data_IF_084883619877
#
_entry.id   IF_084883619877
#
_cell.length_a   1.000
_cell.length_b   1.000
_cell.length_c   1.000
_cell.angle_alpha   90.00
_cell.angle_beta   90.00
_cell.angle_gamma   90.00
#
_symmetry.space_group_name_H-M   'P 1'
#
loop_
_entity.id
_entity.type
_entity.pdbx_description
1 polymer ?
#
# COMPACT_ATOMS: atom_id res chain seq x y z
N UNK A 1 -13.95 -8.61 -12.39
CA UNK A 1 -13.11 -8.16 -11.88
C UNK A 1 -12.38 -7.34 -13.03
N UNK A 2 -12.16 -8.00 -14.27
CA UNK A 2 -11.75 -7.30 -15.48
C UNK A 2 -12.01 -5.86 -15.61
N UNK A 3 -13.28 -5.58 -16.16
CA UNK A 3 -14.05 -4.07 -16.21
C UNK A 3 -13.70 -3.77 -15.64
N UNK A 4 -13.97 -3.67 -14.20
CA UNK A 4 -13.22 -2.56 -12.92
C UNK A 4 -12.07 -2.24 -12.99
N UNK A 5 -10.94 -3.08 -13.29
CA UNK A 5 -9.89 -2.79 -13.71
C UNK A 5 -9.30 -2.43 -14.57
N UNK A 6 -9.71 -2.61 -16.03
CA UNK A 6 -9.94 -2.14 -17.17
C UNK A 6 -10.51 -0.61 -16.79
N UNK A 7 -11.16 -0.30 -15.91
CA UNK A 7 -11.99 1.13 -15.47
C UNK A 7 -10.83 2.12 -14.85
N UNK A 8 -10.53 1.34 -14.20
CA UNK A 8 -9.11 2.08 -12.95
C UNK A 8 -8.11 2.38 -13.66
N UNK A 9 -7.43 1.42 -14.60
CA UNK A 9 -6.46 1.65 -15.28
C UNK A 9 -6.59 2.83 -16.30
N UNK A 10 -7.73 3.43 -16.47
CA UNK A 10 -8.30 4.90 -17.36
C UNK A 10 -8.67 5.78 -16.60
N UNK A 11 -8.67 5.98 -14.97
CA UNK A 11 -9.14 6.89 -13.83
C UNK A 11 -8.55 7.67 -13.89
N UNK A 12 -8.80 9.04 -14.06
CA UNK A 12 -8.26 10.28 -13.25
C UNK A 12 -9.00 11.33 -12.87
N UNK A 13 -8.42 11.91 -12.46
CA UNK A 13 -9.17 13.38 -11.57
C UNK A 13 -10.10 13.66 -11.82
N UNK A 14 -11.80 13.40 -11.10
CA UNK A 14 -13.11 13.55 -11.38
C UNK A 14 -13.66 12.63 -12.19
N UNK A 15 -12.83 11.21 -12.79
CA UNK A 15 -13.63 9.99 -13.38
C UNK A 15 -14.43 9.64 -12.67
N UNK A 16 -15.78 8.69 -13.06
CA UNK A 16 -16.24 7.46 -12.11
C UNK A 16 -16.29 6.67 -11.46
N UNK A 17 -16.20 7.29 -9.78
CA UNK A 17 -16.08 6.62 -9.15
C UNK A 17 -16.76 5.29 -8.85
N UNK A 18 -17.95 5.07 -9.61
CA UNK A 18 -18.66 3.49 -9.55
C UNK A 18 -17.79 2.93 -9.93
N UNK A 19 -16.59 2.89 -10.35
CA UNK A 19 -15.70 1.32 -10.93
C UNK A 19 -14.69 1.01 -9.51
N UNK A 20 -14.19 2.52 -8.53
CA UNK A 20 -13.68 2.28 -7.60
C UNK A 20 -14.65 1.71 -6.48
N UNK A 21 -15.60 2.13 -6.31
CA UNK A 21 -16.66 1.72 -5.28
C UNK A 21 -16.86 -0.30 -5.64
N UNK A 22 -17.11 0.03 -6.66
CA UNK A 22 -17.16 -1.86 -7.23
C UNK A 22 -15.80 -2.77 -6.60
N UNK A 23 -14.47 -1.72 -6.84
CA UNK A 23 -13.08 -2.48 -6.43
C UNK A 23 -13.09 -2.61 -4.78
N UNK A 24 -13.55 -1.73 -3.99
CA UNK A 24 -13.76 -1.50 -2.71
C UNK A 24 -14.73 -2.36 -1.82
N UNK A 25 -15.88 -2.80 -2.58
CA UNK A 25 -17.02 -3.78 -2.17
C UNK A 25 -16.34 -5.07 -2.75
N UNK A 26 -15.40 -5.44 -3.58
CA UNK A 26 -15.14 -6.36 -4.16
C UNK A 26 -13.65 -7.17 -2.89
N UNK A 27 -13.01 -6.51 -2.57
CA UNK A 27 -11.87 -6.18 -1.56
C UNK A 27 -12.61 -6.50 0.08
N UNK A 28 -14.03 -5.78 0.09
CA UNK A 28 -14.65 -5.78 1.78
C UNK A 28 -15.55 -7.70 1.65
N UNK A 29 -15.68 -7.61 0.29
CA UNK A 29 -16.35 -9.30 0.26
C UNK A 29 -15.14 -10.29 -0.17
N UNK A 30 -14.00 -9.97 -0.38
CA UNK A 30 -12.98 -11.01 -0.12
C UNK A 30 -12.67 -11.21 1.37
N UNK A 31 -12.76 -10.22 2.28
CA UNK A 31 -12.51 -10.34 3.64
C UNK A 31 -12.37 -12.13 4.25
N UNK A 32 -11.17 -12.22 4.61
CA UNK A 32 -11.40 -13.62 5.29
C UNK A 32 -10.81 -14.86 3.51
N UNK A 33 -10.88 -14.46 2.95
CA UNK A 33 -10.41 -15.38 1.51
C UNK A 33 -9.20 -14.62 1.00
N UNK A 34 -7.83 -16.11 1.33
CA UNK A 34 -6.67 -15.14 1.11
C UNK A 34 -6.44 -15.45 -0.21
N UNK A 35 -7.37 -16.24 -1.17
CA UNK A 35 -7.21 -16.38 -3.04
C UNK A 35 -7.66 -15.90 -3.40
N UNK A 36 -8.79 -15.10 -2.94
CA UNK A 36 -9.89 -13.86 -3.51
C UNK A 36 -9.08 -12.08 -3.17
N UNK A 37 -8.25 -11.92 -2.46
CA UNK A 37 -7.18 -11.08 -1.96
C UNK A 37 -6.17 -10.97 -2.84
N UNK A 38 -5.44 -12.17 -2.96
CA UNK A 38 -4.30 -12.67 -3.82
C UNK A 38 -4.87 -11.74 -5.54
N UNK A 39 -5.82 -12.85 -5.83
CA UNK A 39 -6.22 -11.84 -7.42
C UNK A 39 -6.39 -10.82 -7.21
N UNK A 40 -6.79 -10.05 -6.33
CA UNK A 40 -7.12 -8.05 -5.82
C UNK A 40 -5.84 -7.56 -6.35
N UNK A 41 -4.81 -8.22 -5.82
CA UNK A 41 -3.89 -7.40 -5.39
C UNK A 41 -3.22 -7.87 -6.35
N UNK A 42 -2.97 -9.00 -6.98
CA UNK A 42 -2.35 -9.01 -8.53
C UNK A 42 -2.75 -7.64 -9.44
N UNK A 43 -4.41 -8.16 -9.37
CA UNK A 43 -4.77 -7.03 -10.35
C UNK A 43 -4.33 -5.63 -10.03
N UNK A 44 -4.12 -5.25 -8.83
CA UNK A 44 -3.90 -4.28 -8.28
C UNK A 44 -2.23 -3.88 -8.67
N UNK A 45 -1.49 -4.41 -8.00
CA UNK A 45 -0.07 -4.36 -8.94
C UNK A 45 -0.11 -4.29 -10.44
N UNK A 46 -0.63 -4.79 -11.28
CA UNK A 46 -0.48 -4.57 -12.57
C UNK A 46 -0.74 -3.17 -12.81
N UNK A 47 -1.85 -2.77 -12.11
CA UNK A 47 -2.34 -0.94 -12.20
C UNK A 47 -1.32 -0.39 -12.18
N UNK A 48 -0.31 -0.50 -11.43
CA UNK A 48 1.23 0.55 -10.50
C UNK A 48 1.88 0.25 -11.63
N UNK A 49 2.30 -1.00 -12.28
CA UNK A 49 3.27 -1.37 -13.43
C UNK A 49 2.46 -1.10 -14.33
N UNK A 50 1.50 -0.18 -15.29
CA UNK A 50 1.29 0.02 -16.22
C UNK A 50 1.32 1.60 -16.44
N UNK A 51 0.82 2.39 -17.33
CA UNK A 51 0.96 3.64 -17.56
C UNK A 51 -0.55 4.25 -16.99
N UNK A 52 -0.87 3.87 -15.92
CA UNK A 52 -2.38 4.26 -15.54
C UNK A 52 -2.17 5.87 -14.98
N UNK A 53 -3.07 6.56 -14.71
CA UNK A 53 -2.86 7.94 -14.50
C UNK A 53 -2.56 7.96 -12.96
N UNK A 54 -2.02 9.05 -12.62
CA UNK A 54 -1.36 9.47 -11.43
C UNK A 54 -2.86 8.69 -10.42
N UNK A 55 -3.85 9.23 -10.02
CA UNK A 55 -4.63 9.17 -9.40
C UNK A 55 -5.30 7.66 -9.47
N UNK A 56 -4.99 6.69 -10.30
CA UNK A 56 -5.31 5.09 -10.21
C UNK A 56 -4.20 4.78 -9.80
N UNK A 57 -3.46 5.00 -9.72
CA UNK A 57 -1.77 4.49 -9.11
C UNK A 57 -2.44 5.11 -7.63
N UNK A 58 -2.21 6.11 -7.21
CA UNK A 58 -2.62 6.70 -6.22
C UNK A 58 -3.38 5.43 -5.42
N UNK A 59 -4.82 5.55 -5.77
CA UNK A 59 -5.91 4.48 -5.54
C UNK A 59 -5.18 3.16 -5.13
N UNK A 60 -4.72 2.84 -6.00
CA UNK A 60 -4.13 1.36 -6.04
C UNK A 60 -3.35 1.14 -4.80
N UNK A 61 -2.33 2.03 -4.80
CA UNK A 61 -1.36 2.29 -3.56
C UNK A 61 -2.18 1.81 -2.47
N UNK A 62 -3.29 2.63 -2.11
CA UNK A 62 -4.18 2.73 -0.87
C UNK A 62 -4.92 1.73 -0.22
N UNK A 63 -5.40 0.91 -1.54
CA UNK A 63 -5.74 -0.67 -1.60
C UNK A 63 -4.86 -1.71 -1.05
N UNK A 64 -3.98 -1.57 -1.44
CA UNK A 64 -2.59 -2.58 -1.13
C UNK A 64 -2.01 -2.24 0.24
N UNK A 65 -2.37 -1.12 0.73
CA UNK A 65 -2.08 -0.58 2.27
C UNK A 65 -3.13 -1.19 3.05
N UNK A 66 -4.18 -1.33 2.79
CA UNK A 66 -5.34 -2.50 3.41
C UNK A 66 -5.40 -3.35 3.69
N UNK A 67 -4.98 -3.90 2.40
CA UNK A 67 -4.54 -5.75 1.68
C UNK A 67 -3.64 -6.21 3.38
N UNK A 68 -2.39 -5.33 2.90
CA UNK A 68 -1.37 -5.29 3.78
C UNK A 68 -0.73 -6.62 3.50
N UNK A 69 -0.42 -7.32 2.41
CA UNK A 69 0.67 -8.43 2.43
C UNK A 69 2.10 -7.92 1.70
N UNK A 70 2.68 -8.67 2.40
CA UNK A 70 4.77 -8.99 1.59
C UNK A 70 4.91 -8.91 0.35
N UNK A 71 3.31 -8.99 -0.51
CA UNK A 71 3.59 -9.54 -2.66
C UNK A 71 3.75 -8.34 -2.78
N UNK A 72 3.32 -7.52 -2.54
CA UNK A 72 3.05 -5.82 -2.78
C UNK A 72 4.38 -4.84 -2.79
N UNK A 73 4.79 -5.47 -1.76
CA UNK A 73 5.95 -4.35 -1.23
C UNK A 73 7.53 -3.68 -1.89
N UNK A 74 7.47 -5.28 -2.93
CA UNK A 74 8.68 -4.94 -3.85
C UNK A 74 8.25 -3.63 -4.65
N UNK A 75 7.17 -4.11 -5.26
CA UNK A 75 6.50 -2.83 -6.09
C UNK A 75 6.40 -1.66 -5.60
N UNK A 76 5.55 -1.29 -4.55
CA UNK A 76 5.71 -0.04 -3.54
C UNK A 76 7.12 0.03 -3.39
N UNK A 77 7.94 -0.34 -2.98
CA UNK A 77 9.70 0.35 -2.96
C UNK A 77 10.11 0.72 -4.10
N UNK A 78 9.64 -0.32 -5.30
CA UNK A 78 10.13 0.27 -6.44
C UNK A 78 10.06 2.05 -6.82
N UNK A 79 8.75 2.30 -6.60
CA UNK A 79 8.61 3.68 -6.72
C UNK A 79 8.52 4.91 -5.44
N UNK A 80 9.61 4.12 -4.53
CA UNK A 80 10.06 5.24 -3.26
C UNK A 80 11.31 6.09 -4.25
N UNK A 81 11.79 6.21 -5.51
CA UNK A 81 13.03 7.30 -6.05
C UNK A 81 11.55 8.30 -7.13
N UNK A 82 10.76 7.67 -7.12
CA UNK A 82 9.46 8.45 -7.71
C UNK A 82 9.00 9.68 -7.36
N UNK A 83 9.47 10.80 -8.28
CA UNK A 83 9.59 12.48 -8.14
C UNK A 83 7.82 12.52 -7.26
N UNK A 84 6.62 12.09 -7.89
CA UNK A 84 5.30 12.19 -8.39
C UNK A 84 4.82 11.12 -6.97
N UNK A 85 5.14 9.80 -6.98
CA UNK A 85 4.41 8.69 -6.63
C UNK A 85 5.30 8.17 -5.01
N UNK A 86 6.24 9.12 -4.80
CA UNK A 86 7.02 8.30 -3.60
C UNK A 86 6.45 8.45 -2.01
N UNK A 87 5.92 9.48 -2.35
CA UNK A 87 5.22 9.39 -0.69
C UNK A 87 3.73 8.60 -0.33
N UNK A 88 3.08 8.46 -1.73
CA UNK A 88 1.82 7.44 -1.37
C UNK A 88 2.61 6.35 -1.49
N UNK A 89 3.45 5.33 -2.27
CA UNK A 89 4.66 4.10 -1.71
C UNK A 89 4.79 4.34 -0.60
N UNK A 90 5.37 5.08 0.00
CA UNK A 90 5.91 5.45 1.08
C UNK A 90 5.12 5.13 2.40
N UNK A 91 3.73 5.79 2.29
CA UNK A 91 2.58 6.03 2.88
C UNK A 91 2.08 4.41 3.33
N UNK A 92 1.66 3.64 1.92
CA UNK A 92 1.04 2.36 1.46
C UNK A 92 2.41 1.62 2.40
N UNK A 93 3.09 1.66 2.38
CA UNK A 93 4.43 0.87 2.94
C UNK A 93 4.48 0.86 4.27
N UNK A 94 4.26 2.21 5.05
CA UNK A 94 4.53 2.54 6.25
C UNK A 94 2.86 1.98 6.81
N UNK A 95 1.96 1.45 6.53
CA UNK A 95 0.60 1.12 7.17
C UNK A 95 0.55 -0.58 6.86
N UNK A 96 1.64 -1.29 6.43
CA UNK A 96 1.90 -2.73 5.51
C UNK A 96 2.20 -2.92 6.98
N UNK A 97 1.43 -4.29 8.32
CA UNK A 97 2.16 -4.89 8.96
C UNK A 97 3.25 -5.70 9.37
N UNK A 98 4.15 -5.71 8.34
CA UNK A 98 4.82 -6.81 7.89
C UNK A 98 6.77 -5.98 8.59
N UNK A 99 7.23 -7.25 8.50
CA UNK A 99 9.29 -6.51 8.64
C UNK A 99 9.55 -6.66 7.27
N UNK A 100 8.89 -7.14 6.39
CA UNK A 100 9.74 -7.10 5.03
C UNK A 100 9.27 -5.32 4.32
N UNK A 101 8.45 -4.75 4.90
CA UNK A 101 8.28 -3.65 4.53
C UNK A 101 8.86 -2.10 5.13
N UNK A 102 9.39 -2.66 6.36
CA UNK A 102 10.59 -2.12 7.18
C UNK A 102 11.87 -2.10 6.41
N UNK A 103 12.03 -3.30 5.78
CA UNK A 103 13.16 -4.01 5.38
C UNK A 103 13.37 -3.09 3.93
N UNK A 104 12.21 -2.69 2.82
CA UNK A 104 12.53 -1.88 1.82
C UNK A 104 12.69 -0.64 2.12
N UNK A 105 12.09 -0.19 3.29
CA UNK A 105 12.12 1.30 3.55
C UNK A 105 13.48 1.74 4.23
N UNK A 106 14.13 0.97 4.63
CA UNK A 106 15.98 0.80 4.91
C UNK A 106 16.70 0.75 3.47
N UNK A 107 16.41 -0.27 2.76
CA UNK A 107 17.13 -0.71 1.89
C UNK A 107 16.89 0.94 0.72
N UNK A 108 15.75 1.57 0.98
CA UNK A 108 15.53 2.53 0.16
C UNK A 108 16.25 4.30 0.46
N UNK A 109 16.74 3.71 1.51
CA UNK A 109 17.30 5.23 2.39
C UNK A 109 18.37 5.48 1.16
N UNK A 110 18.91 4.59 0.82
CA UNK A 110 20.46 4.82 -0.25
C UNK A 110 20.16 5.06 -1.24
N UNK A 111 18.86 5.24 -2.01
CA UNK A 111 18.69 5.44 -3.23
C UNK A 111 18.06 6.54 -3.17
N UNK A 112 17.24 7.34 -2.05
CA UNK A 112 16.78 8.51 -2.18
C UNK A 112 17.32 9.92 -1.43
N UNK A 113 17.55 11.37 -1.97
CA UNK A 113 17.93 11.74 -0.72
C UNK A 113 16.87 13.27 -0.20
N UNK A 114 17.59 14.19 0.64
CA UNK A 114 16.48 15.07 0.43
C UNK A 114 14.92 14.60 1.63
N UNK A 115 13.97 15.17 0.68
CA UNK A 115 12.54 15.55 1.46
C UNK A 115 12.44 14.02 1.49
N UNK A 116 12.51 13.05 0.38
CA UNK A 116 12.15 11.27 0.41
C UNK A 116 12.68 10.93 1.38
N UNK A 117 13.84 11.15 1.40
CA UNK A 117 15.09 10.44 2.74
C UNK A 117 14.39 10.55 4.02
N UNK A 118 13.96 11.65 4.12
CA UNK A 118 13.34 12.54 5.47
C UNK A 118 12.11 11.25 6.30
N UNK A 119 11.22 11.42 4.87
CA UNK A 119 9.72 11.29 4.76
C UNK A 119 9.96 9.76 5.71
N UNK A 120 10.82 8.82 4.03
CA UNK A 120 11.20 7.33 4.90
C UNK A 120 11.41 7.28 6.32
N UNK A 121 11.95 7.67 6.44
CA UNK A 121 12.63 8.28 8.15
C UNK A 121 12.01 7.93 9.04
N UNK A 122 10.92 9.24 8.63
CA UNK A 122 9.87 9.59 9.31
C UNK A 122 9.28 8.45 9.36
N UNK A 123 8.65 7.83 8.59
CA UNK A 123 7.59 5.98 8.57
C UNK A 123 8.30 5.03 9.28
N UNK A 124 9.64 4.92 9.36
CA UNK A 124 10.37 4.31 9.96
C UNK A 124 10.00 4.30 11.64
N UNK A 125 9.89 5.36 11.58
CA UNK A 125 9.91 6.02 13.55
C UNK A 125 8.52 5.57 13.76
N UNK A 126 7.70 5.63 12.82
CA UNK A 126 6.04 5.58 12.80
C UNK A 126 5.54 4.08 13.14
N UNK A 127 6.09 3.69 12.43
CA UNK A 127 5.94 1.61 12.26
C UNK A 127 6.89 1.10 13.93
N UNK A 128 7.68 1.83 13.90
CA UNK A 128 8.16 1.42 15.42
C UNK A 128 7.81 1.61 17.07
N UNK A 129 6.98 2.96 16.75
CA UNK A 129 6.00 3.46 17.95
C UNK A 129 4.80 2.30 17.61
N UNK A 130 4.16 1.75 16.45
CA UNK A 130 3.02 1.30 16.32
C UNK A 130 3.39 0.00 17.12
N UNK A 131 4.21 -0.70 16.79
CA UNK A 131 4.22 -2.36 16.97
C UNK A 131 5.48 -2.10 18.03
N UNK A 132 5.47 -1.34 19.32
CA UNK A 132 5.83 -0.93 20.53
C UNK A 132 4.22 -1.32 21.04
N UNK A 133 3.45 -0.54 20.93
CA UNK A 133 1.78 -0.10 21.25
C UNK A 133 0.98 -0.98 21.07
N UNK A 134 1.43 -2.12 19.74
CA UNK A 134 1.00 -3.44 20.32
C UNK A 134 1.48 -4.70 21.35
N UNK A 135 2.55 -4.40 21.36
CA UNK A 135 3.13 -5.61 22.33
C UNK A 135 2.43 -4.99 23.24
N UNK A 136 2.71 -4.06 23.88
CA UNK A 136 2.21 -3.21 25.28
C UNK A 136 0.68 -3.88 25.54
N UNK A 137 0.00 -3.38 24.57
CA UNK A 137 -1.82 -4.03 24.99
C UNK A 137 -1.89 -5.31 24.85
N UNK A 138 -1.08 -6.38 24.42
CA UNK A 138 -1.36 -7.79 24.88
C UNK A 138 -0.70 -8.48 26.04
N UNK A 139 0.20 -7.86 26.79
CA UNK A 139 0.31 -7.75 27.83
C UNK A 139 -0.34 -7.13 29.27
N UNK A 140 -1.01 -6.07 28.53
CA UNK A 140 -2.06 -5.48 29.48
C UNK A 140 -2.93 -6.52 30.04
N UNK A 141 -3.69 -7.56 28.53
CA UNK A 141 -5.08 -8.05 28.32
C UNK A 141 -4.76 -9.64 29.11
N UNK A 142 -3.07 -9.96 29.59
CA UNK A 142 -3.44 -11.23 30.37
C UNK A 142 -3.30 -11.13 31.77
N UNK A 143 -3.77 -9.81 32.22
CA UNK A 143 -3.84 -9.92 33.73
C UNK A 143 -4.88 -9.68 34.48
N UNK A 144 -6.01 -10.06 33.62
CA UNK A 144 -7.58 -10.52 34.01
C UNK A 144 -8.20 -11.55 34.12
#
# INVERSE_FOLDING_TARGET
MDDLMAKLKAYDWGGDRGALMGIDASIVAAHGNTEKLAEIEHALLEVLQSEAPIPAKEYSCRQLALIGTDRCVPVLAAMLPDTELSDRARLALEAIPTAVADEALRAALDKVEGDKRAGIVNSLDERKKRLVTSTEQHDANEIK
#
